data_IF_029317056375
#
_entry.id   IF_029317056375
#
_cell.length_a   1.000
_cell.length_b   1.000
_cell.length_c   1.000
_cell.angle_alpha   90.00
_cell.angle_beta   90.00
_cell.angle_gamma   90.00
#
_symmetry.space_group_name_H-M   'P 1'
#
loop_
_entity.id
_entity.type
_entity.pdbx_description
1 polymer ?
#
# COMPACT_ATOMS: atom_id res chain seq x y z
N UNK A 1 4.16 -34.10 5.29
CA UNK A 1 3.02 -33.69 4.62
C UNK A 1 2.48 -32.53 4.02
N UNK A 2 2.09 -33.33 2.57
CA UNK A 2 2.12 -31.91 1.97
C UNK A 2 1.25 -30.67 2.26
N UNK A 3 1.36 -29.45 2.06
CA UNK A 3 0.87 -28.52 2.38
C UNK A 3 -0.41 -28.11 1.22
N UNK A 4 -1.70 -28.14 2.20
CA UNK A 4 -2.96 -28.38 1.25
C UNK A 4 -2.96 -26.66 0.56
N UNK A 5 -3.12 -26.97 -0.76
CA UNK A 5 -3.51 -25.28 -1.93
C UNK A 5 -4.78 -25.28 -1.36
N UNK A 6 -4.95 -24.17 -0.83
CA UNK A 6 -6.79 -23.68 -0.93
C UNK A 6 -6.56 -22.84 -2.25
N UNK A 7 -7.41 -23.41 -3.37
CA UNK A 7 -7.97 -22.58 -4.37
C UNK A 7 -9.25 -23.11 -3.98
N UNK A 8 -10.27 -21.80 -4.49
CA UNK A 8 -12.03 -22.53 -4.50
C UNK A 8 -11.87 -23.01 -6.00
N UNK A 9 -12.90 -24.29 -5.46
CA UNK A 9 -13.56 -25.38 -6.53
C UNK A 9 -14.12 -24.47 -7.32
N UNK A 10 -14.94 -23.78 -7.24
CA UNK A 10 -16.23 -22.97 -7.79
C UNK A 10 -15.57 -21.88 -8.85
N UNK A 11 -14.16 -21.88 -8.86
CA UNK A 11 -13.46 -20.47 -9.42
C UNK A 11 -13.54 -19.26 -8.78
N UNK A 12 -14.35 -19.27 -8.08
CA UNK A 12 -13.93 -17.89 -7.10
C UNK A 12 -12.14 -17.59 -6.65
N UNK A 13 -11.85 -16.12 -7.14
CA UNK A 13 -11.21 -15.59 -6.74
C UNK A 13 -10.13 -15.22 -5.13
N UNK A 14 -9.44 -15.16 -4.44
CA UNK A 14 -9.28 -14.83 -3.35
C UNK A 14 -8.26 -13.75 -3.42
N UNK A 15 -8.47 -12.35 -3.24
CA UNK A 15 -7.94 -11.57 -3.38
C UNK A 15 -7.31 -11.27 -2.13
N UNK A 16 -5.90 -10.60 -1.69
CA UNK A 16 -5.09 -10.13 -0.63
C UNK A 16 -5.20 -8.66 -0.56
N UNK A 17 -5.96 -8.41 0.77
CA UNK A 17 -6.12 -6.80 0.89
C UNK A 17 -5.27 -6.70 2.10
N UNK A 18 -3.83 -5.69 2.15
CA UNK A 18 -3.44 -5.12 3.11
C UNK A 18 -3.24 -3.43 3.36
N UNK A 19 -4.23 -2.92 2.83
CA UNK A 19 -4.12 -1.13 2.47
C UNK A 19 -5.76 -1.03 2.93
N UNK A 20 -6.00 0.34 2.60
CA UNK A 20 -7.86 0.68 3.13
C UNK A 20 -8.58 -0.24 2.94
N UNK A 21 -8.90 -1.50 2.03
CA UNK A 21 -9.33 -2.59 1.69
C UNK A 21 -9.32 -3.55 2.83
N UNK A 22 -8.59 -3.81 4.03
CA UNK A 22 -8.84 -4.19 5.56
C UNK A 22 -10.12 -4.26 5.86
N UNK A 23 -10.93 -2.93 5.77
CA UNK A 23 -11.64 -2.30 6.44
C UNK A 23 -12.90 -2.97 5.77
N UNK A 24 -14.05 -3.84 6.02
CA UNK A 24 -15.19 -4.16 4.78
C UNK A 24 -15.92 -3.17 4.44
N UNK A 25 -16.50 -2.25 5.63
CA UNK A 25 -17.24 -1.53 4.73
C UNK A 25 -16.40 -0.68 3.30
N UNK A 26 -15.34 -0.73 3.22
CA UNK A 26 -14.78 -0.19 1.69
C UNK A 26 -14.86 -0.52 0.57
N UNK A 27 -14.47 -2.41 0.77
CA UNK A 27 -15.30 -2.96 -0.26
C UNK A 27 -17.41 -3.17 -0.64
N UNK A 28 -17.88 -3.08 0.63
CA UNK A 28 -19.04 -3.09 0.55
C UNK A 28 -19.43 -1.74 -0.28
N UNK A 29 -19.05 -0.83 -0.14
CA UNK A 29 -19.39 0.28 -0.51
C UNK A 29 -19.07 0.43 -2.20
N UNK A 30 -18.28 -0.39 -2.72
CA UNK A 30 -18.33 -0.98 -4.11
C UNK A 30 -18.82 -1.76 -4.74
N UNK A 31 -20.11 -2.23 -3.82
CA UNK A 31 -21.07 -2.86 -4.10
C UNK A 31 -20.45 -4.71 -4.25
N UNK A 32 -19.45 -4.82 -3.55
CA UNK A 32 -18.44 -5.66 -3.45
C UNK A 32 -19.05 -7.16 -2.71
N UNK A 33 -19.30 -8.26 -2.72
CA UNK A 33 -19.94 -8.86 -0.81
C UNK A 33 -18.61 -10.16 -1.69
N UNK A 34 -18.11 -10.19 -0.13
CA UNK A 34 -17.31 -11.36 -0.39
C UNK A 34 -18.24 -12.42 0.43
N UNK A 35 -17.51 -14.01 -0.38
CA UNK A 35 -18.11 -15.22 -0.31
C UNK A 35 -17.57 -15.97 0.85
N UNK A 36 -15.69 -15.21 1.54
CA UNK A 36 -15.44 -16.04 2.48
C UNK A 36 -14.58 -14.84 2.96
N UNK A 37 -14.39 -14.91 3.82
CA UNK A 37 -13.06 -13.59 4.40
C UNK A 37 -11.94 -14.49 5.57
N UNK A 38 -10.71 -14.40 5.33
CA UNK A 38 -9.91 -15.37 5.88
C UNK A 38 -8.81 -14.47 6.36
N UNK A 39 -8.16 -14.08 7.46
CA UNK A 39 -6.61 -13.45 8.24
C UNK A 39 -5.87 -14.59 7.66
N UNK A 40 -4.95 -13.24 7.04
CA UNK A 40 -3.84 -14.08 6.41
C UNK A 40 -2.21 -13.46 6.42
N UNK A 41 -1.02 -14.05 6.42
CA UNK A 41 0.25 -13.42 6.56
C UNK A 41 0.80 -13.93 4.75
N UNK A 42 1.19 -13.02 4.58
CA UNK A 42 2.20 -13.73 3.06
C UNK A 42 3.54 -13.00 3.60
N UNK A 43 4.62 -14.42 4.12
CA UNK A 43 5.68 -14.34 4.57
C UNK A 43 6.62 -13.59 3.65
N UNK A 44 6.38 -13.62 2.30
CA UNK A 44 7.24 -13.58 1.32
C UNK A 44 7.28 -11.64 0.43
N UNK A 45 6.24 -10.76 1.48
CA UNK A 45 6.01 -9.88 1.26
C UNK A 45 6.11 -8.90 2.15
N UNK A 46 6.09 -7.49 2.37
CA UNK A 46 6.40 -6.50 3.36
C UNK A 46 5.43 -5.72 2.79
N UNK A 47 4.81 -4.67 3.60
CA UNK A 47 3.69 -3.66 3.27
C UNK A 47 4.71 -2.39 3.23
N UNK A 48 4.20 -1.73 1.98
CA UNK A 48 5.42 -0.44 2.04
C UNK A 48 4.33 0.64 1.59
N UNK A 49 4.87 1.99 1.34
CA UNK A 49 3.98 3.20 0.30
C UNK A 49 4.35 3.45 -0.49
N UNK A 50 4.16 2.65 -1.74
CA UNK A 50 5.14 2.97 -2.63
C UNK A 50 4.41 3.45 -4.58
N UNK A 51 2.85 3.93 -3.76
CA UNK A 51 2.25 4.43 -4.84
C UNK A 51 2.07 6.03 -4.09
N UNK A 52 2.54 6.73 -5.01
CA UNK A 52 2.75 8.27 -5.15
C UNK A 52 1.56 9.10 -4.68
N UNK A 53 1.53 9.92 -3.97
CA UNK A 53 0.44 10.70 -3.75
C UNK A 53 0.69 12.27 -4.08
N UNK A 54 0.18 13.08 -3.73
CA UNK A 54 0.17 14.57 -3.67
C UNK A 54 0.74 15.24 -1.94
N UNK A 55 1.71 15.90 -2.35
CA UNK A 55 2.06 16.71 -0.77
C UNK A 55 1.66 17.51 -0.65
N UNK A 56 0.79 17.56 0.77
CA UNK A 56 0.02 18.29 1.52
C UNK A 56 -1.33 17.59 1.78
N UNK A 57 -1.29 16.81 1.05
CA UNK A 57 -2.78 16.36 1.09
C UNK A 57 -2.52 14.19 1.83
N UNK A 58 -2.52 13.74 0.76
CA UNK A 58 -2.22 12.59 0.58
C UNK A 58 -0.92 11.91 0.05
N UNK A 59 0.27 11.66 0.69
CA UNK A 59 1.75 11.97 -0.03
C UNK A 59 1.74 10.29 -0.54
N UNK A 60 1.55 9.35 -0.38
CA UNK A 60 1.84 8.02 -0.50
C UNK A 60 0.46 7.04 0.35
N UNK A 61 0.38 6.14 -0.52
CA UNK A 61 -0.54 4.85 -0.38
C UNK A 61 0.48 3.57 -0.35
N UNK A 62 -0.43 2.90 0.08
CA UNK A 62 0.16 0.97 0.39
C UNK A 62 0.38 0.33 -0.56
N UNK A 63 1.62 0.02 -0.79
CA UNK A 63 1.51 -1.13 -1.51
C UNK A 63 2.34 -2.03 -0.83
N UNK A 64 2.96 -3.59 -1.56
CA UNK A 64 3.34 -4.70 -0.84
C UNK A 64 4.74 -4.53 -1.92
N UNK A 65 5.54 -5.06 -1.54
CA UNK A 65 6.94 -5.11 -2.26
C UNK A 65 7.19 -6.70 -1.61
N UNK A 66 8.72 -7.66 -2.25
CA UNK A 66 9.17 -9.11 -1.69
C UNK A 66 10.77 -8.92 -0.86
N UNK A 67 10.21 -9.54 0.17
CA UNK A 67 11.38 -9.47 0.30
C UNK A 67 12.87 -9.68 -0.22
N UNK A 68 14.17 -9.45 0.35
CA UNK A 68 14.79 -9.73 -0.73
C UNK A 68 15.67 -11.07 0.30
N UNK A 69 15.89 -11.86 -0.32
CA UNK A 69 16.54 -13.63 0.33
C UNK A 69 17.68 -13.03 1.20
N UNK A 70 17.51 -13.70 2.33
CA UNK A 70 19.17 -13.79 3.24
C UNK A 70 19.23 -12.38 3.92
N UNK A 71 18.33 -11.35 3.67
CA UNK A 71 18.43 -9.57 4.18
C UNK A 71 17.06 -9.39 5.19
N UNK A 72 17.48 -8.39 6.22
CA UNK A 72 16.36 -8.40 7.09
C UNK A 72 16.14 -6.51 6.27
N UNK A 73 14.75 -6.51 6.03
CA UNK A 73 14.64 -5.51 6.00
C UNK A 73 14.27 -4.12 7.27
N UNK A 74 14.59 -2.96 7.22
CA UNK A 74 14.21 -2.18 8.38
C UNK A 74 13.64 -0.67 7.76
N UNK A 75 13.18 -0.38 8.21
CA UNK A 75 12.41 1.17 8.05
C UNK A 75 13.23 1.92 8.52
N UNK A 76 13.42 3.40 7.71
CA UNK A 76 14.02 4.48 8.55
C UNK A 76 13.27 5.44 7.90
N UNK A 77 13.18 6.80 8.73
CA UNK A 77 12.55 8.13 8.69
C UNK A 77 13.19 9.12 8.38
N UNK A 78 13.70 9.40 7.15
CA UNK A 78 14.36 10.30 6.94
C UNK A 78 15.97 10.32 7.50
N UNK A 79 16.33 11.30 8.07
CA UNK A 79 17.79 11.01 8.45
C UNK A 79 17.84 10.68 9.67
N UNK A 80 16.62 10.25 10.25
CA UNK A 80 16.79 9.31 11.75
C UNK A 80 17.60 7.88 12.10
N UNK A 81 18.17 8.10 12.71
CA UNK A 81 19.25 7.23 13.89
C UNK A 81 18.51 5.75 13.86
N UNK A 82 16.92 6.12 14.42
CA UNK A 82 15.89 4.85 14.99
C UNK A 82 15.81 4.07 13.41
N UNK A 83 16.27 2.73 13.41
CA UNK A 83 15.41 1.90 12.52
C UNK A 83 14.66 0.50 13.07
N UNK A 84 13.66 0.18 12.34
CA UNK A 84 12.56 -0.74 12.91
C UNK A 84 12.54 -1.62 12.36
N UNK A 85 12.34 -3.07 12.85
CA UNK A 85 12.13 -4.33 11.96
C UNK A 85 10.90 -4.00 11.05
N UNK A 86 10.95 -4.71 10.06
CA UNK A 86 9.25 -4.52 8.94
C UNK A 86 8.96 -6.15 8.72
N UNK A 87 7.55 -6.47 9.28
CA UNK A 87 7.20 -8.00 9.71
C UNK A 87 6.82 -8.32 8.45
N UNK A 88 6.91 -9.42 7.76
CA UNK A 88 5.84 -9.47 6.82
C UNK A 88 4.28 -9.13 6.96
N UNK A 89 3.70 -8.62 5.54
CA UNK A 89 2.57 -8.19 5.60
C UNK A 89 1.54 -9.07 5.85
N UNK A 90 0.37 -8.62 6.90
CA UNK A 90 -0.82 -9.49 6.83
C UNK A 90 -1.85 -8.81 6.96
N UNK A 91 -3.28 -9.33 6.75
CA UNK A 91 -4.27 -8.63 6.02
C UNK A 91 -5.18 -10.05 5.72
N UNK A 92 -6.36 -9.91 4.64
CA UNK A 92 -7.30 -10.38 5.03
C UNK A 92 -7.39 -10.74 3.31
N UNK A 93 -7.79 -11.92 3.04
CA UNK A 93 -8.32 -12.48 1.67
C UNK A 93 -9.39 -12.38 1.93
N UNK A 94 -10.00 -12.40 0.72
CA UNK A 94 -11.81 -11.92 0.59
C UNK A 94 -11.77 -13.04 -0.96
N UNK A 95 -12.56 -13.56 -0.86
CA UNK A 95 -13.19 -14.41 -1.67
C UNK A 95 -14.09 -14.14 -2.63
N UNK A 96 -14.06 -13.77 -3.43
CA UNK A 96 -14.39 -12.99 -4.68
C UNK A 96 -15.14 -13.82 -5.83
N UNK A 97 -16.29 -12.99 -6.42
CA UNK A 97 -16.67 -13.97 -7.99
C UNK A 97 -15.96 -13.02 -8.67
N UNK A 98 -15.21 -13.72 -10.16
CA UNK A 98 -14.27 -13.32 -11.00
C UNK A 98 -14.66 -11.39 -11.41
N UNK A 99 -16.28 -11.46 -12.16
CA UNK A 99 -16.57 -10.02 -11.93
C UNK A 99 -16.23 -9.45 -10.69
N UNK A 100 -16.72 -9.23 -9.59
CA UNK A 100 -16.20 -8.59 -8.30
C UNK A 100 -15.33 -8.08 -8.45
N UNK A 101 -13.71 -9.40 -8.53
CA UNK A 101 -12.41 -9.05 -8.48
C UNK A 101 -12.20 -8.05 -9.98
N UNK A 102 -12.96 -8.02 -10.73
CA UNK A 102 -12.22 -7.54 -11.67
C UNK A 102 -12.93 -6.01 -11.32
N UNK A 103 -13.92 -5.65 -10.95
CA UNK A 103 -14.52 -4.46 -11.00
C UNK A 103 -13.41 -3.56 -9.61
N UNK A 104 -13.17 -4.48 -8.73
CA UNK A 104 -12.34 -4.45 -7.83
C UNK A 104 -10.93 -3.88 -7.98
N UNK A 105 -10.23 -4.14 -9.20
CA UNK A 105 -9.35 -4.21 -9.34
C UNK A 105 -9.10 -2.93 -10.57
N UNK A 106 -10.26 -2.89 -11.21
CA UNK A 106 -10.17 -1.48 -12.01
C UNK A 106 -10.56 0.00 -11.30
N UNK A 107 -11.57 -0.60 -10.32
CA UNK A 107 -11.53 0.66 -9.14
C UNK A 107 -10.52 1.32 -7.90
N UNK A 108 -9.19 -0.23 -8.17
CA UNK A 108 -7.97 0.55 -7.64
C UNK A 108 -6.92 1.22 -8.21
N UNK A 109 -7.37 1.35 -9.41
CA UNK A 109 -6.75 1.85 -10.61
C UNK A 109 -5.51 0.51 -11.31
N UNK A 110 -5.97 -0.80 -11.11
CA UNK A 110 -4.94 -1.61 -11.06
C UNK A 110 -5.03 -1.77 -13.00
N UNK A 111 -3.55 -2.10 -13.25
CA UNK A 111 -3.13 -1.48 -14.52
C UNK A 111 -2.35 -0.24 -15.04
N UNK A 112 -3.12 1.11 -13.92
CA UNK A 112 -2.59 2.17 -13.83
C UNK A 112 -1.61 2.44 -12.95
N UNK A 113 -2.11 2.29 -11.97
CA UNK A 113 -0.93 2.47 -10.52
C UNK A 113 0.19 1.34 -9.86
N UNK A 114 -1.08 0.48 -10.22
CA UNK A 114 -0.69 -0.84 -9.78
C UNK A 114 -0.63 -2.28 -10.57
N UNK A 115 0.10 -2.96 -10.24
CA UNK A 115 -0.05 -4.55 -11.55
C UNK A 115 -0.54 -5.58 -10.24
N UNK A 116 -1.09 -6.20 -10.46
CA UNK A 116 -1.83 -7.75 -10.46
C UNK A 116 -0.65 -8.61 -10.41
N UNK A 117 -0.85 -9.08 -8.79
CA UNK A 117 1.00 -10.58 -8.78
C UNK A 117 -0.40 -11.49 -7.79
N UNK A 118 0.26 -12.61 -8.20
CA UNK A 118 0.21 -13.73 -6.90
C UNK A 118 0.86 -13.90 -5.80
N UNK A 119 0.04 -14.07 -4.83
CA UNK A 119 1.60 -14.26 -3.45
C UNK A 119 0.55 -15.27 -2.75
N UNK A 120 2.03 -16.38 -2.19
CA UNK A 120 1.22 -17.20 -1.11
C UNK A 120 1.15 -16.83 -0.03
N UNK A 121 0.29 -17.41 1.16
CA UNK A 121 -0.14 -16.73 2.19
C UNK A 121 -1.02 -17.82 2.90
N UNK A 122 -0.30 -18.01 4.62
CA UNK A 122 -0.84 -18.38 5.72
C UNK A 122 -1.75 -18.22 6.18
N UNK A 123 -2.83 -18.65 6.36
CA UNK A 123 -3.86 -18.31 7.29
C UNK A 123 -3.65 -18.46 8.66
N UNK A 124 -4.08 -17.26 9.40
CA UNK A 124 -4.18 -17.03 10.49
C UNK A 124 -5.06 -17.64 11.27
N UNK A 125 -4.70 -18.04 12.45
CA UNK A 125 -5.49 -18.75 13.77
C UNK A 125 -6.53 -17.44 14.22
N UNK A 126 -7.01 -17.84 15.38
CA UNK A 126 -7.52 -16.57 16.12
C UNK A 126 -6.19 -16.08 17.23
N UNK A 127 -5.34 -16.43 17.31
CA UNK A 127 -4.33 -15.91 18.19
C UNK A 127 -3.17 -15.03 17.38
N UNK A 128 -3.51 -15.36 16.00
CA UNK A 128 -2.73 -14.34 15.01
C UNK A 128 -1.34 -15.53 14.41
N UNK A 129 -1.49 -16.62 14.89
CA UNK A 129 -0.11 -17.56 14.35
C UNK A 129 -0.64 -18.34 13.01
N UNK A 130 0.53 -18.49 12.74
CA UNK A 130 0.28 -19.19 10.82
C UNK A 130 0.10 -20.86 11.14
N UNK A 131 -0.93 -20.94 10.35
CA UNK A 131 -1.37 -22.38 10.39
C UNK A 131 -0.71 -23.09 9.50
N UNK A 132 1.01 -23.86 9.90
CA UNK A 132 2.17 -24.03 8.95
C UNK A 132 1.58 -25.21 7.72
N UNK A 133 -0.16 -25.85 7.87
CA UNK A 133 -0.77 -26.79 7.20
C UNK A 133 -1.25 -26.07 5.86
N UNK A 134 -1.87 -25.02 5.56
CA UNK A 134 -2.50 -24.26 5.03
C UNK A 134 -1.60 -23.14 3.86
N UNK A 135 -1.79 -23.34 2.89
CA UNK A 135 -1.49 -22.54 2.29
C UNK A 135 -2.57 -22.00 0.83
N UNK A 136 -2.88 -20.68 1.13
CA UNK A 136 -3.85 -20.17 0.47
C UNK A 136 -2.88 -19.06 -0.74
N UNK A 137 -3.55 -19.52 -2.02
CA UNK A 137 -2.87 -18.72 -3.06
C UNK A 137 -3.63 -17.47 -3.03
N UNK A 138 -3.31 -16.18 -3.32
CA UNK A 138 -4.29 -14.95 -3.87
C UNK A 138 -3.79 -14.33 -4.52
N UNK A 139 -4.28 -13.34 -5.40
CA UNK A 139 -4.12 -12.25 -5.93
C UNK A 139 -3.89 -10.91 -4.87
N UNK A 140 -3.13 -10.03 -5.77
CA UNK A 140 -2.88 -8.77 -4.85
C UNK A 140 -2.60 -7.92 -5.79
N UNK A 141 -2.51 -6.59 -5.23
CA UNK A 141 -2.03 -5.69 -5.89
C UNK A 141 -0.92 -4.88 -5.88
N UNK A 142 0.17 -4.34 -6.33
CA UNK A 142 1.55 -4.31 -6.35
C UNK A 142 2.09 -3.01 -7.20
N UNK A 143 2.57 -1.91 -6.43
CA UNK A 143 2.80 -0.90 -6.72
C UNK A 143 3.76 -1.06 -8.40
N UNK A 144 2.63 -0.60 -9.38
CA UNK A 144 3.82 -0.82 -10.81
C UNK A 144 5.09 0.05 -11.00
N UNK A 145 4.80 1.20 -10.33
CA UNK A 145 6.17 2.14 -10.66
C UNK A 145 6.57 2.41 -8.86
N UNK A 146 7.15 1.20 -8.16
CA UNK A 146 7.78 1.73 -6.85
C UNK A 146 8.70 3.20 -6.95
N UNK A 147 8.12 4.08 -6.21
CA UNK A 147 9.11 5.11 -6.34
C UNK A 147 9.46 6.00 -5.24
N UNK A 148 10.67 5.30 -4.73
CA UNK A 148 11.61 4.87 -3.03
C UNK A 148 12.93 6.07 -3.75
N UNK A 149 13.03 6.97 -2.18
CA UNK A 149 12.20 6.80 -0.82
C UNK A 149 10.83 7.58 -1.07
N UNK A 150 9.45 6.57 -0.73
CA UNK A 150 8.20 7.91 -0.47
C UNK A 150 7.95 8.64 0.79
N UNK A 151 7.13 9.88 0.97
CA UNK A 151 6.29 9.99 1.78
C UNK A 151 5.48 9.07 2.30
N UNK A 152 5.84 9.33 3.77
CA UNK A 152 5.04 9.09 4.90
C UNK A 152 3.12 9.06 4.19
N UNK A 153 2.65 7.88 4.74
CA UNK A 153 1.25 8.16 4.07
C UNK A 153 0.60 8.86 5.42
N UNK A 154 -0.98 9.50 4.90
CA UNK A 154 -1.41 10.41 6.03
C UNK A 154 -1.64 9.48 7.30
N UNK A 155 -1.78 10.08 8.44
CA UNK A 155 -2.35 9.51 9.52
C UNK A 155 -3.94 9.41 9.68
N UNK A 156 -4.62 9.92 8.50
CA UNK A 156 -5.88 9.33 7.99
C UNK A 156 -5.54 8.26 7.46
N UNK A 157 -5.09 7.85 6.53
CA UNK A 157 -4.68 6.56 5.60
C UNK A 157 -4.55 5.58 6.27
N UNK A 158 -3.49 5.88 7.06
CA UNK A 158 -2.88 4.56 8.13
C UNK A 158 -3.69 4.61 9.29
N UNK A 159 -4.45 5.38 9.71
CA UNK A 159 -5.90 5.14 10.58
C UNK A 159 -7.00 4.00 10.03
N UNK A 160 -7.15 3.82 9.07
CA UNK A 160 -7.96 3.40 8.04
C UNK A 160 -7.33 1.49 8.21
N UNK A 161 -6.14 1.94 7.70
CA UNK A 161 -5.55 0.09 8.13
C UNK A 161 -5.41 -0.23 9.44
N UNK A 162 -5.24 0.47 10.58
CA UNK A 162 -4.86 0.05 11.98
C UNK A 162 -6.68 -0.25 12.35
N UNK A 163 -7.30 0.78 12.09
CA UNK A 163 -9.12 0.54 12.08
C UNK A 163 -9.34 -1.12 11.32
N UNK A 164 -9.20 -1.09 10.14
CA UNK A 164 -9.02 -2.89 9.66
C UNK A 164 -8.52 -3.85 10.56
N UNK A 165 -7.29 -3.94 10.99
CA UNK A 165 -6.52 -4.69 11.80
C UNK A 165 -7.63 -4.75 12.96
N UNK A 166 -7.72 -3.79 14.07
CA UNK A 166 -8.11 -3.69 15.18
C UNK A 166 -9.52 -4.68 14.98
N UNK A 167 -10.57 -4.56 13.85
CA UNK A 167 -11.86 -5.07 13.60
C UNK A 167 -11.33 -6.37 13.30
N UNK A 168 -10.24 -7.30 13.25
CA UNK A 168 -10.79 -8.92 13.18
C UNK A 168 -9.07 -9.55 13.67
N UNK A 169 -9.52 -10.14 15.24
CA UNK A 169 -8.59 -10.36 16.47
C UNK A 169 -7.64 -10.86 15.94
N UNK A 170 -6.97 -11.57 14.60
CA UNK A 170 -5.85 -12.31 14.39
C UNK A 170 -5.09 -11.15 13.88
N UNK A 171 -5.42 -10.14 13.76
CA UNK A 171 -4.54 -9.21 12.94
C UNK A 171 -4.28 -8.16 13.96
N UNK A 172 -4.71 -8.29 15.37
CA UNK A 172 -4.52 -7.25 16.48
C UNK A 172 -3.07 -6.94 16.87
N UNK A 173 -2.25 -7.69 16.84
CA UNK A 173 -0.82 -7.30 16.73
C UNK A 173 -0.20 -6.71 16.23
N UNK A 174 -0.48 -7.18 14.69
CA UNK A 174 -0.48 -6.69 13.34
C UNK A 174 -0.43 -4.86 13.56
N UNK A 175 -2.13 -4.78 14.30
CA UNK A 175 -1.96 -3.12 14.44
C UNK A 175 -1.20 -2.40 15.07
N UNK A 176 -0.40 -3.38 16.04
CA UNK A 176 0.34 -2.12 16.93
C UNK A 176 1.78 -2.02 15.91
N UNK A 177 2.08 -2.69 14.83
CA UNK A 177 3.13 -2.29 13.85
C UNK A 177 2.52 -1.50 13.03
N UNK A 178 1.53 -1.42 12.34
CA UNK A 178 0.95 -0.39 11.90
C UNK A 178 0.74 0.91 12.71
N UNK A 179 0.29 1.36 13.77
CA UNK A 179 0.03 2.30 14.59
C UNK A 179 1.69 3.07 14.80
N UNK A 180 2.50 2.32 15.08
CA UNK A 180 4.10 3.15 14.88
C UNK A 180 4.82 3.43 14.06
N UNK A 181 3.51 3.34 12.95
CA UNK A 181 4.22 3.53 11.29
C UNK A 181 4.36 5.03 11.42
N UNK A 182 5.11 5.90 11.03
CA UNK A 182 5.37 7.12 10.37
C UNK A 182 4.26 7.61 9.77
N UNK A 183 3.46 8.97 10.26
CA UNK A 183 2.29 9.55 9.57
C UNK A 183 2.72 10.85 9.29
N UNK A 184 2.34 11.09 7.57
CA UNK A 184 1.76 12.86 7.47
C UNK A 184 0.82 13.21 8.56
N UNK A 185 1.02 14.54 8.73
CA UNK A 185 0.38 14.93 9.89
C UNK A 185 0.04 16.59 9.18
N UNK A 186 -1.52 17.42 8.48
CA UNK A 186 -0.97 18.45 8.08
C UNK A 186 -0.63 19.37 9.14
N UNK A 187 -0.10 20.35 8.35
CA UNK A 187 0.91 21.74 9.29
C UNK A 187 -0.02 22.48 10.30
N UNK A 188 0.32 22.57 11.45
CA UNK A 188 0.25 23.39 11.96
C UNK A 188 -0.24 25.12 12.39
N UNK A 189 1.23 25.30 11.74
CA UNK A 189 1.64 27.14 10.81
C UNK A 189 1.14 27.46 10.17
N UNK A 190 0.47 28.50 10.50
CA UNK A 190 -0.04 29.53 9.59
C UNK A 190 0.67 29.68 7.98
N UNK A 191 1.96 29.49 8.18
CA UNK A 191 2.79 29.81 7.27
C UNK A 191 2.91 28.81 6.16
N UNK A 192 2.91 27.48 7.36
CA UNK A 192 2.57 26.25 6.12
C UNK A 192 1.56 25.95 5.59
N UNK A 193 0.28 26.03 6.17
CA UNK A 193 -0.83 25.75 5.62
C UNK A 193 -1.24 26.50 4.93
N UNK A 194 -0.57 27.77 4.79
CA UNK A 194 -0.81 28.49 3.23
C UNK A 194 0.07 28.29 2.17
N UNK A 195 1.35 27.68 2.44
CA UNK A 195 2.12 26.90 1.59
C UNK A 195 1.26 24.99 0.95
N UNK A 196 0.73 24.82 1.91
CA UNK A 196 0.45 23.83 1.45
C UNK A 196 -1.20 23.90 0.07
N UNK A 197 -1.56 25.28 0.75
CA UNK A 197 -2.78 25.38 -0.04
C UNK A 197 -2.09 25.95 -1.64
N UNK A 198 -1.39 26.94 -1.78
CA UNK A 198 -0.66 27.46 -2.75
C UNK A 198 -0.30 25.95 -3.64
N UNK A 199 0.63 24.96 -2.92
CA UNK A 199 1.10 23.61 -3.59
C UNK A 199 -0.76 23.39 -4.09
N UNK A 200 -1.30 23.09 -3.38
CA UNK A 200 -2.60 21.99 -4.05
C UNK A 200 -3.41 22.81 -4.34
N UNK A 201 -3.49 24.43 -4.88
CA UNK A 201 -3.96 25.18 -6.16
C UNK A 201 -3.24 24.63 -7.00
N UNK A 202 -1.82 25.07 -7.12
CA UNK A 202 -0.97 25.09 -8.62
C UNK A 202 -1.16 23.44 -9.27
N UNK A 203 -0.98 22.54 -8.40
CA UNK A 203 -1.00 20.87 -8.87
C UNK A 203 -2.29 20.32 -9.21
N UNK A 204 -3.56 20.97 -8.28
CA UNK A 204 -4.44 20.11 -8.48
C UNK A 204 -5.48 20.11 -9.83
N UNK A 205 -5.54 21.31 -10.51
CA UNK A 205 -5.53 21.29 -11.85
C UNK A 205 -5.33 20.58 -12.62
N UNK A 206 -3.85 20.18 -13.28
CA UNK A 206 -3.27 19.38 -13.96
C UNK A 206 -3.76 17.72 -13.49
N UNK A 207 -3.19 17.99 -12.44
CA UNK A 207 -3.62 15.83 -11.81
C UNK A 207 -5.15 15.95 -12.25
N UNK A 208 -6.23 16.17 -12.03
CA UNK A 208 -7.62 16.70 -12.00
C UNK A 208 -7.79 16.18 -13.76
N UNK A 209 -6.88 16.57 -14.99
CA UNK A 209 -7.16 16.64 -16.52
C UNK A 209 -6.41 15.11 -16.12
N UNK A 210 -5.45 14.78 -15.62
CA UNK A 210 -4.59 13.42 -15.88
C UNK A 210 -5.49 12.70 -15.62
N UNK A 211 -6.36 12.80 -14.11
CA UNK A 211 -7.42 11.79 -13.77
C UNK A 211 -8.63 11.22 -14.95
N UNK A 212 -9.27 12.38 -15.55
CA UNK A 212 -9.85 12.23 -16.64
C UNK A 212 -9.24 11.54 -18.07
N UNK A 213 -8.17 11.64 -18.50
CA UNK A 213 -7.42 11.05 -19.30
C UNK A 213 -7.11 9.76 -18.94
N UNK A 214 -6.86 9.18 -17.79
CA UNK A 214 -6.58 7.95 -17.46
C UNK A 214 -7.95 7.44 -17.66
N UNK A 215 -9.27 8.45 -16.80
CA UNK A 215 -11.04 7.41 -17.57
C UNK A 215 -11.32 7.51 -18.66
N UNK A 216 -10.71 7.99 -19.58
CA UNK A 216 -11.39 7.98 -21.07
C UNK A 216 -10.46 6.99 -21.66
N UNK A 217 -8.77 6.59 -21.32
CA UNK A 217 -8.12 5.91 -21.99
C UNK A 217 -8.03 4.59 -21.52
N UNK A 218 -8.56 4.46 -20.15
CA UNK A 218 -7.98 3.07 -19.24
C UNK A 218 -9.52 1.91 -19.82
N UNK A 219 -9.30 1.12 -20.27
CA UNK A 219 -9.78 -0.14 -21.31
C UNK A 219 -10.73 -0.72 -20.10
N UNK A 220 -11.67 -1.54 -20.54
CA UNK A 220 -12.62 -2.47 -19.79
C UNK A 220 -11.82 -3.28 -18.60
N UNK A 221 -10.36 -3.73 -19.10
CA UNK A 221 -9.72 -4.21 -18.28
C UNK A 221 -8.96 -3.47 -17.00
N UNK A 222 -8.83 -2.30 -17.15
CA UNK A 222 -7.93 -1.57 -16.47
C UNK A 222 -6.46 -1.41 -17.02
N UNK A 223 -6.23 -1.48 -18.34
CA UNK A 223 -5.11 -1.36 -19.08
C UNK A 223 -5.05 -0.07 -19.22
N UNK A 224 -3.83 0.80 -18.97
CA UNK A 224 -3.37 1.64 -18.99
C UNK A 224 -2.56 1.59 -20.67
N UNK A 225 -3.08 2.65 -21.76
CA UNK A 225 -1.88 3.02 -22.91
C UNK A 225 -0.64 3.08 -22.09
N UNK A 226 0.56 2.59 -22.70
CA UNK A 226 1.88 2.68 -22.45
C UNK A 226 2.57 4.28 -22.15
N UNK A 227 1.94 5.21 -23.57
CA UNK A 227 2.34 6.79 -23.33
C UNK A 227 1.72 7.51 -22.16
N UNK A 228 0.43 7.09 -21.71
CA UNK A 228 -0.24 7.91 -20.66
C UNK A 228 0.85 7.20 -19.33
N UNK A 229 1.21 6.08 -19.00
CA UNK A 229 1.89 5.82 -18.05
C UNK A 229 3.41 6.62 -17.98
N UNK A 230 3.97 7.26 -19.27
CA UNK A 230 4.99 7.98 -19.46
C UNK A 230 4.58 9.57 -18.57
N UNK A 231 3.07 10.09 -19.14
CA UNK A 231 2.51 11.04 -18.67
C UNK A 231 2.39 11.57 -17.29
N UNK A 232 1.95 9.85 -16.87
CA UNK A 232 1.93 9.92 -15.34
C UNK A 232 2.82 10.04 -14.50
N UNK A 233 3.88 9.29 -14.92
CA UNK A 233 5.43 9.58 -14.39
C UNK A 233 6.26 10.67 -14.33
N UNK A 234 5.75 11.36 -15.23
CA UNK A 234 6.64 13.13 -15.61
C UNK A 234 5.97 14.03 -15.14
N UNK A 235 4.39 13.79 -14.58
CA UNK A 235 3.82 14.94 -13.91
C UNK A 235 4.11 14.50 -12.50
N UNK A 236 3.94 13.45 -11.94
CA UNK A 236 3.98 13.06 -10.61
C UNK A 236 5.63 13.65 -10.24
N UNK A 237 6.33 13.00 -11.34
CA UNK A 237 8.27 13.43 -11.12
C UNK A 237 8.56 14.97 -10.79
N UNK A 238 7.60 15.72 -11.80
CA UNK A 238 7.58 17.41 -11.79
C UNK A 238 7.38 18.00 -10.21
N UNK A 239 6.34 17.29 -9.78
CA UNK A 239 5.37 17.62 -9.18
C UNK A 239 6.12 17.03 -7.80
N UNK A 240 6.65 16.11 -7.44
CA UNK A 240 7.83 15.86 -5.95
C UNK A 240 9.22 16.47 -6.57
N UNK A 241 9.49 16.88 -7.68
CA UNK A 241 10.93 17.48 -7.81
C UNK A 241 10.73 18.63 -7.29
N UNK A 242 9.70 19.05 -7.49
CA UNK A 242 9.11 21.30 -7.07
C UNK A 242 9.05 21.16 -5.99
N UNK A 243 8.03 20.21 -5.51
CA UNK A 243 8.35 20.08 -3.80
C UNK A 243 9.16 19.97 -3.21
N UNK A 244 10.10 18.50 -3.47
CA UNK A 244 11.56 18.28 -2.79
C UNK A 244 12.61 19.32 -2.66
N UNK A 245 12.81 19.93 -4.17
CA UNK A 245 13.55 20.82 -4.32
C UNK A 245 13.45 22.47 -3.99
N UNK A 246 12.08 22.57 -4.01
CA UNK A 246 12.36 24.60 -4.03
C UNK A 246 10.47 24.11 -3.09
N UNK A 247 9.42 24.06 -2.99
CA UNK A 247 8.30 24.49 -1.85
C UNK A 247 8.68 24.15 -0.99
N UNK A 248 9.29 23.06 -0.89
CA UNK A 248 9.74 22.30 0.61
C UNK A 248 10.47 23.26 1.69
N UNK A 249 11.35 23.90 1.18
CA UNK A 249 12.43 24.82 1.41
C UNK A 249 12.22 26.21 2.03
N UNK A 250 10.67 26.40 1.60
CA UNK A 250 10.44 28.02 1.73
C UNK A 250 9.30 27.93 2.83
N UNK A 251 8.59 26.46 2.55
CA UNK A 251 7.17 26.53 3.26
C UNK A 251 7.22 25.58 4.20
N UNK A 252 8.17 24.70 4.64
CA UNK A 252 7.99 23.48 5.09
C UNK A 252 7.62 22.51 4.12
N UNK A 253 7.75 21.08 4.68
CA UNK A 253 7.44 19.98 3.95
C UNK A 253 6.21 19.56 4.18
N UNK A 254 5.72 19.14 2.86
CA UNK A 254 4.14 18.34 3.02
C UNK A 254 4.22 16.71 2.65
N UNK A 255 5.46 16.43 2.96
CA UNK A 255 5.23 14.72 2.99
C UNK A 255 5.85 14.00 3.80
N UNK A 256 5.49 14.32 5.17
CA UNK A 256 6.12 13.21 6.21
C UNK A 256 7.16 12.98 6.90
N UNK A 257 7.90 13.69 5.84
CA UNK A 257 9.33 12.78 5.71
C UNK A 257 9.48 11.64 4.75
N UNK A 258 10.72 11.41 4.51
CA UNK A 258 10.95 10.10 3.12
C UNK A 258 10.71 8.76 4.02
N UNK A 259 10.05 7.91 3.67
CA UNK A 259 10.63 6.13 4.16
C UNK A 259 11.67 5.52 3.31
N UNK A 260 12.80 5.25 4.15
CA UNK A 260 13.61 3.98 3.42
C UNK A 260 13.51 2.79 4.19
N UNK A 261 13.18 1.98 3.51
CA UNK A 261 12.95 0.72 3.50
C UNK A 261 14.64 0.42 2.72
N UNK A 262 15.19 -0.45 3.82
CA UNK A 262 16.48 -0.35 3.83
C UNK A 262 17.29 -2.44 4.11
N UNK A 263 17.68 -3.10 3.51
CA UNK A 263 18.02 -4.30 3.25
C UNK A 263 19.79 -3.79 4.14
N UNK A 264 19.70 -5.09 5.02
CA UNK A 264 20.45 -5.23 5.98
C UNK A 264 21.16 -7.03 5.61
N UNK A 265 22.04 -7.68 5.35
CA UNK A 265 23.00 -8.98 5.41
C UNK A 265 22.33 -9.01 6.95
N UNK A 266 21.58 -10.49 6.72
CA UNK A 266 21.57 -10.59 8.26
C UNK A 266 22.63 -11.75 9.05
N UNK A 267 23.30 -10.76 9.82
CA UNK A 267 24.25 -11.63 10.28
C UNK A 267 23.21 -12.83 10.75
N UNK A 268 23.52 -13.81 10.88
CA UNK A 268 23.26 -15.38 11.28
C UNK A 268 24.07 -15.19 12.56
N UNK A 269 23.53 -14.40 14.05
CA UNK A 269 24.18 -14.83 15.20
C UNK A 269 24.13 -15.99 15.41
N UNK A 270 25.14 -17.07 14.52
CA UNK A 270 25.94 -17.95 15.67
C UNK A 270 26.32 -17.99 16.84
N UNK A 271 25.53 -18.25 17.71
CA UNK A 271 25.56 -18.30 19.34
C UNK A 271 24.71 -19.49 19.70
N UNK A 272 25.32 -20.84 19.97
CA UNK A 272 26.68 -21.06 20.83
C UNK A 272 26.16 -21.96 21.72
#
# INVERSE_FOLDING_TARGET
>A
MGKATLQDPHGGIWYFAYGSNLRLSVLENRGIKALDIKAVIVPSHYLTFDIFGIPYAEPSFASVAPFAPDKITTLRLGNSRARRDVPPVQGLAYLLKPTDYRQLVISEGGGVAYDEVEVHASILDEDGKPDPGSILIARTLQAKYPWRPNGAPSARYLGLISTGCKQNKPLTAYSAYIDSLPSYEPPTSFHAKLGGLLFLMFWRPPLRLLVRLIRVHTDKDGHCPQWLGWIILTLYGLMWSYHDNIHSKVWGRGDGRKLHFEETTGEKLLSG
#
